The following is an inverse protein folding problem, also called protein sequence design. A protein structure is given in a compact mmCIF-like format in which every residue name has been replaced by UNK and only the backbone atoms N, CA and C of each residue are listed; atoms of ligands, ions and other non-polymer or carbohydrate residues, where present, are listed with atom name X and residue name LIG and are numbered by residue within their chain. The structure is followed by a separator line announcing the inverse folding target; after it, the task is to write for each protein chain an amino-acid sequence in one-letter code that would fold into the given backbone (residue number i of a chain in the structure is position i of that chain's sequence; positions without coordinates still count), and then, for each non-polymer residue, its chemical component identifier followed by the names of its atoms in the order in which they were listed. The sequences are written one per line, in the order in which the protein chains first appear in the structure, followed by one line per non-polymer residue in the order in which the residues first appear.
data_IF_451858186892
#
_entry.id   IF_451858186892
#
_cell.length_a   1.000
_cell.length_b   1.000
_cell.length_c   1.000
_cell.angle_alpha   90.00
_cell.angle_beta   90.00
_cell.angle_gamma   90.00
#
_symmetry.space_group_name_H-M   'P 1'
#
loop_
_entity.id
_entity.type
_entity.pdbx_description
1 polymer ?
#
# COMPACT_ATOMS: atom_id res chain seq x y z
N UNK A 1 -19.92 -5.70 -25.31
CA UNK A 1 -18.90 -5.33 -24.02
C UNK A 1 -18.91 -6.95 -23.42
N UNK A 2 -17.25 -6.95 -23.69
CA UNK A 2 -16.96 -7.88 -23.26
C UNK A 2 -15.26 -7.70 -22.16
N UNK A 3 -15.24 -7.16 -21.22
CA UNK A 3 -14.38 -6.29 -20.39
C UNK A 3 -13.56 -6.70 -19.57
N UNK A 4 -14.19 -8.05 -18.89
CA UNK A 4 -13.56 -8.38 -17.52
C UNK A 4 -12.57 -9.61 -17.67
N UNK A 5 -11.55 -10.04 -18.06
CA UNK A 5 -11.45 -11.40 -18.58
C UNK A 5 -9.78 -10.62 -17.42
N UNK A 6 -9.82 -11.43 -16.48
CA UNK A 6 -8.68 -11.48 -15.90
C UNK A 6 -7.12 -11.96 -16.01
N UNK A 7 -6.40 -11.13 -16.68
CA UNK A 7 -4.98 -11.08 -17.16
C UNK A 7 -4.33 -11.69 -16.45
N UNK A 8 -4.25 -11.94 -15.38
CA UNK A 8 -3.92 -12.07 -14.50
C UNK A 8 -3.92 -12.59 -13.14
N UNK A 9 -3.73 -13.15 -12.11
CA UNK A 9 -3.90 -13.39 -10.90
C UNK A 9 -2.69 -13.22 -9.97
N UNK A 10 -2.38 -12.73 -9.09
CA UNK A 10 -1.08 -12.64 -8.15
C UNK A 10 -1.36 -12.35 -6.87
N UNK A 11 -1.05 -13.86 -6.09
CA UNK A 11 -0.76 -13.46 -4.72
C UNK A 11 0.04 -13.17 -4.17
N UNK A 12 0.02 -11.76 -3.25
CA UNK A 12 1.23 -10.83 -2.63
C UNK A 12 1.13 -12.32 -1.46
N UNK A 13 2.24 -11.76 -0.86
CA UNK A 13 2.45 -12.42 0.59
C UNK A 13 0.73 -11.58 1.69
N UNK A 14 0.48 -12.60 2.77
CA UNK A 14 -0.54 -11.96 3.53
C UNK A 14 0.14 -10.86 4.83
N UNK A 15 0.11 -9.66 4.76
CA UNK A 15 0.53 -8.56 5.83
C UNK A 15 0.56 -9.25 7.14
N UNK A 16 -0.46 -10.38 7.43
CA UNK A 16 -1.27 -10.68 8.50
C UNK A 16 -2.58 -10.43 9.43
N UNK A 17 -2.85 -10.72 10.07
CA UNK A 17 -4.11 -10.44 10.56
C UNK A 17 -4.62 -8.62 11.14
N UNK A 18 -5.55 -7.99 11.06
CA UNK A 18 -5.87 -6.93 11.47
C UNK A 18 -5.09 -5.45 10.50
N UNK A 19 -4.07 -6.39 9.34
CA UNK A 19 -3.94 -5.84 8.51
C UNK A 19 -4.96 -4.95 7.49
N UNK A 20 -4.87 -3.74 6.73
CA UNK A 20 -5.95 -3.34 5.99
C UNK A 20 -4.99 -2.55 4.61
N UNK A 21 -5.59 -2.45 3.90
CA UNK A 21 -4.58 -1.77 2.80
C UNK A 21 -5.72 -0.51 2.96
N UNK A 22 -5.06 0.70 2.85
CA UNK A 22 -5.06 2.40 3.14
C UNK A 22 -5.33 2.99 2.01
N UNK A 23 -3.72 2.50 1.24
CA UNK A 23 -3.31 3.42 0.13
C UNK A 23 -2.95 2.81 -1.34
N UNK A 24 -2.90 3.22 -2.01
CA UNK A 24 -2.32 2.90 -3.28
C UNK A 24 -1.57 4.19 -4.24
N UNK A 25 -0.17 4.27 -4.12
CA UNK A 25 0.51 5.56 -4.64
C UNK A 25 1.92 5.69 -4.77
N UNK A 26 2.33 6.46 -5.46
CA UNK A 26 3.76 6.36 -5.49
C UNK A 26 4.60 7.26 -4.57
N UNK A 27 4.82 6.27 -3.26
CA UNK A 27 5.61 6.44 -1.83
C UNK A 27 7.05 6.45 -2.88
N UNK A 28 7.72 5.70 -3.46
CA UNK A 28 8.81 5.73 -3.90
C UNK A 28 8.99 6.36 -4.88
N UNK A 29 9.90 6.45 -5.27
CA UNK A 29 10.75 7.23 -6.49
C UNK A 29 11.19 6.03 -7.73
N UNK A 30 10.04 5.02 -7.68
CA UNK A 30 10.66 3.75 -8.76
C UNK A 30 9.48 3.78 -9.82
N UNK A 31 8.47 4.97 -9.54
CA UNK A 31 7.99 4.89 -11.04
C UNK A 31 7.05 4.09 -11.22
N UNK A 32 6.41 3.51 -10.25
CA UNK A 32 5.38 2.54 -9.84
C UNK A 32 4.55 2.62 -9.01
N UNK A 33 3.27 1.86 -8.41
CA UNK A 33 2.46 2.73 -7.60
C UNK A 33 2.94 1.98 -6.45
N UNK A 34 3.23 2.02 -5.08
CA UNK A 34 3.46 1.11 -3.92
C UNK A 34 2.11 0.84 -3.30
N UNK A 35 1.81 -0.28 -1.98
CA UNK A 35 0.77 -0.42 -1.25
C UNK A 35 0.74 0.15 -0.08
N UNK A 36 0.15 1.11 0.98
CA UNK A 36 0.39 1.43 2.20
C UNK A 36 -1.10 0.46 2.87
N UNK A 37 -0.15 -0.23 3.71
CA UNK A 37 -1.11 -1.09 4.87
C UNK A 37 -0.95 -0.36 6.07
N UNK A 38 -2.14 -0.50 7.04
CA UNK A 38 -2.19 -0.08 8.19
C UNK A 38 -2.97 -1.34 9.12
N UNK A 39 -2.24 -1.78 10.24
CA UNK A 39 -3.05 -2.38 11.14
C UNK A 39 -3.77 -1.28 12.68
N UNK A 40 -4.78 -2.30 12.27
CA UNK A 40 -5.67 -2.33 13.76
C UNK A 40 -5.06 -1.54 14.93
N UNK A 41 -3.83 -1.95 15.30
CA UNK A 41 -3.53 -1.29 16.27
C UNK A 41 -2.56 0.34 16.19
N UNK A 42 -2.96 0.74 14.61
CA UNK A 42 -2.22 1.78 14.18
C UNK A 42 -0.78 1.89 13.95
N UNK A 43 -0.52 0.61 13.57
CA UNK A 43 0.98 0.53 12.86
C UNK A 43 0.85 0.53 11.56
N UNK A 44 1.86 0.97 11.02
CA UNK A 44 1.78 1.73 9.22
C UNK A 44 3.35 0.39 8.49
N UNK A 45 2.49 0.22 7.45
CA UNK A 45 3.96 -0.91 6.63
C UNK A 45 3.80 -0.38 5.19
N UNK A 46 4.81 0.19 4.19
CA UNK A 46 4.65 0.22 2.90
C UNK A 46 5.08 -0.89 1.94
N UNK A 47 4.77 -0.83 1.34
CA UNK A 47 5.18 -2.18 0.21
C UNK A 47 5.46 -1.67 -0.94
N UNK A 48 6.90 -1.56 -0.58
CA UNK A 48 7.11 -0.93 -2.27
C UNK A 48 6.86 -2.15 -3.22
N UNK A 49 6.60 -1.74 -4.35
CA UNK A 49 6.17 -2.38 -5.70
C UNK A 49 7.08 -2.37 -6.76
N UNK A 50 7.95 -3.29 -7.63
CA UNK A 50 7.77 -3.79 -8.30
C UNK A 50 7.39 -4.03 -9.57
N UNK A 51 6.64 -3.82 -10.10
CA UNK A 51 5.31 -4.09 -11.08
C UNK A 51 4.33 -4.65 -10.28
N UNK A 52 4.41 -6.18 -10.37
CA UNK A 52 3.56 -7.13 -9.33
C UNK A 52 4.26 -7.72 -8.42
N UNK A 53 5.25 -7.66 -8.26
CA UNK A 53 6.42 -8.30 -7.22
C UNK A 53 6.99 -7.63 -5.97
N UNK A 54 7.26 -7.70 -4.73
CA UNK A 54 7.09 -6.91 -3.69
C UNK A 54 8.89 -6.87 -3.76
N UNK A 55 9.15 -5.39 -3.42
CA UNK A 55 10.79 -5.47 -3.38
C UNK A 55 11.05 -5.28 -1.90
N UNK A 56 10.24 -4.56 -1.46
CA UNK A 56 10.58 -3.91 0.23
C UNK A 56 9.11 -4.32 0.63
N UNK A 57 9.74 -4.04 2.32
CA UNK A 57 8.36 -4.42 3.24
C UNK A 57 8.83 -3.25 4.24
N UNK A 58 8.49 -2.06 4.35
CA UNK A 58 9.12 -0.86 5.59
C UNK A 58 8.22 -0.87 6.39
N UNK A 59 8.46 -1.20 7.44
CA UNK A 59 7.96 -0.90 9.03
C UNK A 59 7.82 0.84 9.33
N UNK A 60 6.75 1.71 9.29
CA UNK A 60 6.89 3.05 9.45
C UNK A 60 6.21 3.17 11.23
N UNK A 61 6.92 4.37 11.69
CA UNK A 61 6.85 4.26 13.03
C UNK A 61 5.07 4.30 13.30
N UNK A 62 4.50 3.77 14.38
CA UNK A 62 3.51 3.81 14.92
C UNK A 62 2.67 4.85 15.44
N UNK A 63 1.79 5.26 15.30
CA UNK A 63 1.45 6.48 15.93
C UNK A 63 0.13 5.90 16.82
N UNK A 64 -0.47 5.29 17.01
CA UNK A 64 -1.20 4.36 17.88
C UNK A 64 -2.54 4.03 17.51
N UNK A 65 -3.71 3.22 17.85
CA UNK A 65 -4.65 2.69 17.52
C UNK A 65 -5.61 4.01 17.34
N UNK A 66 -5.35 4.89 17.82
CA UNK A 66 -6.67 6.14 17.54
C UNK A 66 -6.46 7.16 16.69
N UNK A 67 -5.06 6.65 15.50
CA UNK A 67 -4.39 7.17 14.29
C UNK A 67 -5.26 6.65 13.03
N UNK A 68 -5.77 7.03 11.53
CA UNK A 68 -6.22 6.43 10.77
C UNK A 68 -5.53 7.46 9.54
N UNK A 69 -5.21 6.77 8.86
CA UNK A 69 -4.54 6.87 7.82
C UNK A 69 -5.49 8.06 6.85
N UNK A 70 -5.58 9.47 6.50
CA UNK A 70 -6.57 9.90 5.63
C UNK A 70 -5.49 9.81 4.31
N UNK A 71 -6.40 9.71 3.39
CA UNK A 71 -6.01 9.63 2.16
C UNK A 71 -5.84 11.22 1.44
N UNK A 72 -4.20 11.61 1.59
CA UNK A 72 -3.99 13.06 1.37
C UNK A 72 -2.80 13.11 -0.15
N UNK A 73 -3.75 13.38 -1.04
CA UNK A 73 -3.06 13.58 -2.16
C UNK A 73 -3.00 14.67 -2.33
N UNK A 74 -2.08 15.69 -1.71
CA UNK A 74 -2.17 16.92 -2.59
C UNK A 74 -0.39 17.62 -2.25
N UNK A 75 0.16 17.13 -3.14
CA UNK A 75 1.47 17.47 -3.55
C UNK A 75 1.70 17.36 -4.90
N UNK A 76 0.54 17.93 -5.60
CA UNK A 76 1.32 18.66 -6.99
C UNK A 76 1.66 19.79 -6.92
N UNK A 77 3.32 20.22 -6.93
CA UNK A 77 4.09 20.81 -7.04
C UNK A 77 4.91 20.72 -8.12
N UNK A 78 4.80 21.43 -9.33
CA UNK A 78 5.40 20.96 -10.94
C UNK A 78 6.91 21.73 -10.16
#
# INVERSE_FOLDING_TARGET
MNGTTLTAEIGLSNPGPGWQLVSVDHFTPNGQPDLLFQNTNGAMQLWEMNGTSLAAAVNLPNPGAGWQSVNGHPFATG
#
